data_IF_016700885017
#
_entry.id   IF_016700885017
#
_cell.length_a   1.000
_cell.length_b   1.000
_cell.length_c   1.000
_cell.angle_alpha   90.00
_cell.angle_beta   90.00
_cell.angle_gamma   90.00
#
_symmetry.space_group_name_H-M   'P 1'
#
loop_
_entity.id
_entity.type
_entity.pdbx_description
1 polymer ?
#
# COMPACT_ATOMS: atom_id res chain seq x y z
N UNK A 1 18.18 11.84 -26.75
CA UNK A 1 18.10 12.88 -25.81
C UNK A 1 17.29 12.65 -24.89
N UNK A 2 17.65 12.70 -23.65
CA UNK A 2 16.43 12.87 -22.56
C UNK A 2 16.31 14.19 -22.07
N UNK A 3 15.12 13.94 -22.13
CA UNK A 3 13.92 15.92 -22.04
C UNK A 3 13.94 15.58 -20.26
N UNK A 4 14.81 16.19 -19.81
CA UNK A 4 14.05 16.42 -17.94
C UNK A 4 12.98 17.48 -18.14
N UNK A 5 11.99 16.95 -18.12
CA UNK A 5 10.90 18.27 -17.94
C UNK A 5 10.98 17.97 -15.96
N UNK A 6 11.82 18.66 -15.47
CA UNK A 6 11.76 19.18 -13.97
C UNK A 6 10.80 20.21 -13.42
N UNK A 7 9.51 19.25 -12.90
CA UNK A 7 8.50 19.78 -12.03
C UNK A 7 8.57 19.86 -10.91
N UNK A 8 7.98 20.70 -9.79
CA UNK A 8 8.09 21.32 -9.15
C UNK A 8 8.34 20.49 -7.46
N UNK A 9 8.35 19.21 -7.44
CA UNK A 9 8.68 18.42 -6.39
C UNK A 9 10.40 18.63 -5.90
N UNK A 10 10.81 19.70 -5.96
CA UNK A 10 12.81 19.94 -5.70
C UNK A 10 13.15 18.66 -5.80
N UNK A 11 12.97 18.02 -6.47
CA UNK A 11 14.18 16.47 -7.04
C UNK A 11 13.80 15.53 -6.03
N UNK A 12 12.46 15.61 -5.47
CA UNK A 12 12.04 14.29 -4.36
C UNK A 12 11.34 13.47 -5.39
N UNK A 13 11.01 13.84 -6.87
CA UNK A 13 10.53 13.04 -7.76
C UNK A 13 11.21 12.94 -8.92
N UNK A 14 11.64 12.36 -9.74
CA UNK A 14 12.19 12.60 -10.97
C UNK A 14 11.29 11.64 -12.07
N UNK A 15 11.68 12.66 -13.46
CA UNK A 15 10.39 11.92 -14.74
C UNK A 15 11.48 11.78 -15.90
N UNK A 16 11.79 10.69 -16.36
CA UNK A 16 12.62 10.55 -17.59
C UNK A 16 11.45 9.35 -18.66
N UNK A 17 12.28 10.23 -19.72
CA UNK A 17 11.55 9.09 -20.79
C UNK A 17 12.44 8.36 -21.72
N UNK A 18 12.60 7.22 -21.67
CA UNK A 18 13.87 6.49 -22.99
C UNK A 18 12.22 5.75 -23.95
N UNK A 19 12.70 6.20 -25.25
CA UNK A 19 11.60 5.23 -26.46
C UNK A 19 10.42 5.41 -25.50
N UNK A 20 9.54 4.44 -26.20
CA UNK A 20 8.26 4.31 -25.49
C UNK A 20 7.96 4.37 -24.26
N UNK A 21 9.14 4.17 -23.55
CA UNK A 21 9.10 3.98 -22.15
C UNK A 21 8.75 5.66 -20.89
N UNK A 22 8.08 5.87 -20.00
CA UNK A 22 8.26 6.64 -19.43
C UNK A 22 8.99 6.32 -18.10
N UNK A 23 9.60 6.97 -17.45
CA UNK A 23 9.98 6.38 -16.04
C UNK A 23 10.38 7.49 -14.50
N UNK A 24 9.47 6.62 -13.90
CA UNK A 24 9.37 7.47 -12.73
C UNK A 24 10.47 7.08 -11.69
N UNK A 25 11.15 8.03 -11.10
CA UNK A 25 11.60 7.76 -10.07
C UNK A 25 11.48 8.23 -8.58
N UNK A 26 11.07 7.66 -7.18
CA UNK A 26 11.07 8.25 -6.18
C UNK A 26 12.16 8.68 -5.29
N UNK A 27 12.97 10.08 -4.83
CA UNK A 27 14.39 9.83 -4.92
C UNK A 27 14.14 10.66 -3.45
N UNK A 28 13.55 10.36 -2.35
CA UNK A 28 13.69 10.55 -1.22
C UNK A 28 14.18 9.52 -0.33
N UNK A 29 15.81 9.03 -0.80
CA UNK A 29 15.97 7.08 0.15
C UNK A 29 16.76 7.54 1.64
N UNK A 30 16.73 8.85 1.71
CA UNK A 30 16.83 8.74 3.32
C UNK A 30 16.37 8.42 3.94
N UNK A 31 14.80 8.84 3.41
CA UNK A 31 13.25 8.96 4.43
C UNK A 31 12.87 7.54 3.53
N UNK A 32 13.72 6.80 3.47
CA UNK A 32 12.89 5.70 2.41
C UNK A 32 12.03 5.63 1.28
N UNK A 33 11.99 6.40 0.51
CA UNK A 33 11.16 7.13 -0.41
C UNK A 33 10.15 7.63 -0.13
N UNK A 34 9.48 7.70 0.89
CA UNK A 34 8.38 8.25 1.42
C UNK A 34 7.36 9.48 0.97
N UNK A 35 6.32 8.77 0.14
CA UNK A 35 5.51 9.79 -0.54
C UNK A 35 5.39 10.96 0.28
N UNK A 36 5.55 12.38 -0.42
CA UNK A 36 5.11 13.42 0.41
C UNK A 36 3.67 13.73 -0.62
N UNK A 37 2.82 15.16 -0.02
CA UNK A 37 1.74 15.66 -0.84
C UNK A 37 2.50 16.26 -2.12
N UNK A 38 3.46 16.44 -2.21
CA UNK A 38 3.55 17.18 -3.35
C UNK A 38 4.51 16.29 -4.55
N UNK A 39 4.94 15.01 -3.97
CA UNK A 39 5.38 14.20 -5.03
C UNK A 39 3.88 13.46 -5.70
N UNK A 40 3.06 12.99 -4.94
CA UNK A 40 1.83 12.43 -4.84
C UNK A 40 0.80 13.36 -6.20
N UNK A 41 1.03 14.85 -6.10
CA UNK A 41 0.23 15.97 -7.13
C UNK A 41 1.12 16.12 -8.39
N UNK A 42 2.69 15.80 -7.93
CA UNK A 42 3.30 15.76 -9.21
C UNK A 42 3.35 14.38 -10.34
N UNK A 43 3.07 13.51 -9.35
CA UNK A 43 2.94 12.16 -9.98
C UNK A 43 1.45 12.08 -11.13
N UNK A 44 0.40 12.50 -10.09
CA UNK A 44 -0.88 12.88 -11.21
C UNK A 44 -0.64 13.59 -12.04
N UNK A 45 -0.28 14.81 -12.02
CA UNK A 45 0.16 15.62 -13.09
C UNK A 45 0.83 14.97 -14.44
N UNK A 46 1.72 14.26 -13.97
CA UNK A 46 2.52 13.72 -15.15
C UNK A 46 1.47 12.67 -15.76
N UNK A 47 1.30 11.45 -14.42
CA UNK A 47 0.60 10.44 -15.30
C UNK A 47 -0.83 11.01 -16.55
N UNK A 48 -1.00 12.00 -15.84
CA UNK A 48 -2.29 12.10 -16.98
C UNK A 48 -2.03 12.59 -18.16
N UNK A 49 -0.80 13.79 -18.28
CA UNK A 49 0.14 13.96 -19.51
C UNK A 49 -0.05 12.66 -19.98
N UNK A 50 0.99 11.95 -19.76
CA UNK A 50 1.91 10.69 -20.22
C UNK A 50 0.23 9.66 -20.65
N UNK A 51 -1.01 9.76 -20.37
CA UNK A 51 -2.13 8.89 -20.44
C UNK A 51 -2.03 9.78 -21.85
N UNK A 52 -2.24 10.65 -22.38
CA UNK A 52 -2.99 11.02 -23.10
C UNK A 52 -1.70 11.08 -24.51
N UNK A 53 -0.16 11.10 -24.02
CA UNK A 53 1.10 11.11 -25.35
C UNK A 53 1.08 10.39 -25.55
N UNK A 54 0.66 10.02 -26.94
CA UNK A 54 0.80 8.84 -27.74
C UNK A 54 2.19 8.24 -27.84
N UNK A 55 3.41 8.90 -27.61
CA UNK A 55 4.80 8.56 -27.94
C UNK A 55 4.96 7.73 -26.13
N UNK A 56 4.06 7.83 -25.33
CA UNK A 56 4.66 6.94 -24.29
C UNK A 56 3.78 5.55 -24.44
N UNK A 57 4.25 4.75 -24.25
CA UNK A 57 3.43 3.42 -24.23
C UNK A 57 3.37 2.38 -23.41
N UNK A 58 4.37 2.74 -22.04
CA UNK A 58 4.43 2.13 -20.71
C UNK A 58 4.73 3.28 -19.75
N UNK A 59 4.91 2.79 -18.53
CA UNK A 59 5.55 3.36 -17.59
C UNK A 59 6.16 2.86 -16.85
N UNK A 60 7.28 3.10 -16.20
CA UNK A 60 7.80 2.51 -15.06
C UNK A 60 7.65 2.78 -13.92
N UNK A 61 7.97 2.32 -12.27
CA UNK A 61 7.79 3.53 -11.32
C UNK A 61 9.07 2.67 -10.41
N UNK A 62 9.67 3.13 -9.59
CA UNK A 62 11.08 2.41 -8.69
C UNK A 62 11.28 3.16 -7.95
N UNK A 63 11.79 3.02 -6.40
CA UNK A 63 12.61 3.83 -5.74
C UNK A 63 14.33 4.25 -5.79
N UNK A 64 14.51 5.32 -5.57
CA UNK A 64 16.56 5.51 -6.09
C UNK A 64 16.83 4.91 -4.61
N UNK A 65 18.45 4.43 -4.48
CA UNK A 65 19.11 3.85 -3.94
C UNK A 65 19.96 4.88 -2.62
N UNK A 66 19.85 4.10 -1.59
CA UNK A 66 20.57 4.88 -0.39
C UNK A 66 21.58 4.79 -0.63
N UNK A 67 22.50 5.27 0.14
CA UNK A 67 24.32 5.14 -0.06
C UNK A 67 24.84 4.29 0.29
N UNK A 68 24.13 2.72 1.13
CA UNK A 68 24.44 1.79 1.67
C UNK A 68 24.17 0.85 0.43
N UNK A 69 23.45 1.04 -0.90
CA UNK A 69 23.37 0.44 -1.80
C UNK A 69 21.76 0.06 -1.78
N UNK A 70 21.22 -0.37 -0.91
CA UNK A 70 19.87 -1.00 -0.64
C UNK A 70 18.63 0.28 -1.21
N UNK A 71 17.78 -0.55 -2.09
CA UNK A 71 16.84 0.54 -2.78
C UNK A 71 15.36 0.47 -2.09
N UNK A 72 15.12 1.13 -1.30
CA UNK A 72 13.80 0.82 -0.86
C UNK A 72 12.46 1.27 -1.75
N UNK A 73 11.47 0.64 -2.35
CA UNK A 73 10.95 1.27 -3.15
C UNK A 73 9.95 2.35 -2.39
N UNK A 74 9.09 2.06 -1.54
CA UNK A 74 8.34 3.85 -0.58
C UNK A 74 7.71 3.24 0.71
N UNK A 75 7.88 3.74 1.60
CA UNK A 75 7.53 3.19 3.30
C UNK A 75 6.42 3.55 3.19
N UNK A 76 5.60 4.32 2.49
CA UNK A 76 4.21 4.94 2.20
C UNK A 76 4.24 6.39 2.30
N UNK A 77 3.01 6.96 3.01
CA UNK A 77 2.80 8.53 3.18
C UNK A 77 3.60 8.92 3.81
N UNK A 78 4.14 9.94 3.61
CA UNK A 78 4.93 11.24 5.17
C UNK A 78 3.83 11.88 6.00
N UNK A 79 3.55 10.43 6.87
CA UNK A 79 2.54 10.96 7.88
C UNK A 79 2.81 11.82 8.76
N UNK A 80 3.98 12.48 8.98
CA UNK A 80 4.62 13.33 10.40
C UNK A 80 3.83 14.63 9.68
N UNK A 81 3.61 15.03 8.52
CA UNK A 81 3.18 16.22 8.46
C UNK A 81 1.68 16.26 8.62
N UNK A 82 0.75 15.17 8.78
CA UNK A 82 -0.71 14.97 9.48
C UNK A 82 -0.10 15.09 10.51
N UNK A 83 0.52 14.35 11.52
CA UNK A 83 0.60 14.57 12.79
C UNK A 83 1.04 15.91 13.25
N UNK A 84 1.14 16.75 12.39
CA UNK A 84 1.89 18.52 13.29
C UNK A 84 0.59 19.13 12.38
N UNK A 85 -0.10 18.76 11.99
CA UNK A 85 -1.49 19.26 11.80
C UNK A 85 -2.92 19.09 12.67
N UNK A 86 -2.40 18.20 13.55
CA UNK A 86 -3.33 17.35 14.25
C UNK A 86 -4.28 18.48 15.35
N UNK A 87 -3.75 20.02 15.11
CA UNK A 87 -4.72 20.88 16.50
C UNK A 87 -5.37 21.56 15.10
N UNK A 88 -5.49 21.47 13.75
CA UNK A 88 -6.53 22.08 12.97
C UNK A 88 -8.01 21.18 12.82
N UNK A 89 -9.35 22.41 13.37
CA UNK A 89 -10.41 21.76 13.80
C UNK A 89 -11.01 21.23 12.54
N UNK A 90 -10.82 22.21 11.53
CA UNK A 90 -11.39 21.34 10.25
C UNK A 90 -11.00 20.20 9.75
N UNK A 91 -9.67 20.14 10.01
CA UNK A 91 -8.30 18.61 9.49
C UNK A 91 -8.53 18.94 7.72
N UNK A 92 -8.25 20.12 7.18
CA UNK A 92 -8.23 20.82 5.65
C UNK A 92 -7.67 20.38 5.16
N UNK A 93 -6.21 19.87 5.72
CA UNK A 93 -5.45 19.40 5.08
C UNK A 93 -5.18 17.59 4.99
N UNK A 94 -5.83 17.01 5.91
CA UNK A 94 -6.14 15.56 5.81
C UNK A 94 -6.87 15.38 5.28
N UNK A 95 -7.69 15.70 4.21
CA UNK A 95 -9.01 15.96 3.22
C UNK A 95 -8.24 15.98 2.25
N UNK A 96 -7.80 17.21 1.56
CA UNK A 96 -6.91 17.04 0.79
C UNK A 96 -5.97 16.47 0.29
N UNK A 97 -5.35 16.18 1.22
CA UNK A 97 -4.52 14.69 1.23
C UNK A 97 -5.07 13.65 0.50
N UNK A 98 -5.62 12.71 1.47
CA UNK A 98 -6.26 11.97 1.41
C UNK A 98 -6.98 11.65 -0.23
N UNK A 99 -7.91 12.69 -0.82
CA UNK A 99 -8.27 13.02 -1.87
C UNK A 99 -7.39 13.24 -3.06
N UNK A 100 -6.19 13.71 -3.19
CA UNK A 100 -4.88 13.41 -4.07
C UNK A 100 -4.42 12.36 -4.14
N UNK A 101 -4.50 11.81 -3.14
CA UNK A 101 -3.70 10.17 -3.41
C UNK A 101 -4.64 9.49 -3.35
N UNK A 102 -5.74 9.01 -3.26
CA UNK A 102 -6.82 8.07 -3.57
C UNK A 102 -6.95 8.03 -5.01
N UNK A 103 -7.33 9.65 -5.44
CA UNK A 103 -7.41 10.28 -7.04
C UNK A 103 -6.05 9.32 -7.50
N UNK A 104 -5.13 9.49 -7.17
CA UNK A 104 -3.80 8.72 -7.67
C UNK A 104 -3.57 7.39 -7.59
N UNK A 105 -4.19 6.92 -6.66
CA UNK A 105 -4.13 5.22 -6.91
C UNK A 105 -5.51 4.66 -7.93
N UNK A 106 -6.49 5.61 -8.16
CA UNK A 106 -7.46 5.45 -8.72
C UNK A 106 -6.79 5.53 -10.45
N UNK A 107 -6.37 6.52 -10.71
CA UNK A 107 -5.26 6.75 -11.97
C UNK A 107 -4.49 5.54 -12.48
N UNK A 108 -3.95 5.39 -11.29
CA UNK A 108 -3.05 4.18 -11.78
C UNK A 108 -3.63 2.96 -11.94
N UNK A 109 -4.94 2.25 -11.36
CA UNK A 109 -5.80 1.41 -11.30
C UNK A 109 -6.58 1.46 -13.22
N UNK A 110 -7.19 2.77 -13.27
CA UNK A 110 -7.19 2.67 -14.76
C UNK A 110 -6.20 3.25 -15.61
N UNK A 111 -5.11 3.11 -15.29
CA UNK A 111 -4.18 3.61 -16.12
C UNK A 111 -4.08 2.77 -17.75
N UNK A 112 -4.62 3.53 -18.77
CA UNK A 112 -4.65 2.66 -19.83
C UNK A 112 -3.62 2.24 -20.59
N UNK A 113 -2.49 2.43 -20.25
CA UNK A 113 -1.39 1.41 -20.71
C UNK A 113 -0.45 1.00 -20.06
N UNK A 114 0.36 -0.25 -19.97
CA UNK A 114 1.46 -0.62 -18.72
C UNK A 114 1.79 -0.17 -17.93
N UNK A 115 1.58 -0.28 -16.84
CA UNK A 115 2.60 0.27 -15.24
C UNK A 115 3.22 -0.98 -15.03
N UNK A 116 4.31 -0.07 -14.77
CA UNK A 116 5.42 -1.70 -13.98
C UNK A 116 6.13 -1.05 -13.02
N UNK A 117 5.73 -1.74 -11.78
CA UNK A 117 6.53 -1.34 -10.64
C UNK A 117 7.54 -2.46 -10.19
N UNK A 118 8.49 -1.63 -10.21
CA UNK A 118 10.09 -2.14 -9.95
C UNK A 118 10.10 -2.35 -8.25
N UNK A 119 10.30 -3.45 -7.59
CA UNK A 119 9.87 -3.24 -6.32
C UNK A 119 11.62 -4.21 -5.35
N UNK A 120 12.30 -3.27 -5.09
CA UNK A 120 13.44 -4.04 -4.72
C UNK A 120 13.83 -3.97 -3.19
N UNK A 121 12.87 -3.34 -2.77
CA UNK A 121 13.06 -3.14 -0.76
C UNK A 121 10.99 -3.14 -0.33
N UNK A 122 11.21 -2.10 0.73
CA UNK A 122 10.39 -2.25 1.91
C UNK A 122 9.20 -1.27 0.55
N UNK A 123 7.72 -2.06 1.05
CA UNK A 123 6.88 -1.38 0.03
C UNK A 123 5.86 -1.36 0.89
N UNK A 124 5.41 0.12 1.65
CA UNK A 124 3.84 -0.42 2.07
C UNK A 124 3.37 1.03 2.25
N UNK A 125 1.87 1.06 2.58
CA UNK A 125 0.97 1.89 3.17
C UNK A 125 1.13 3.03 1.81
N UNK A 126 0.79 4.60 1.42
CA UNK A 126 0.99 4.69 -0.09
C UNK A 126 2.01 4.35 -0.73
N UNK A 127 3.05 3.68 -0.53
CA UNK A 127 3.69 3.07 -1.61
C UNK A 127 3.19 1.89 -2.45
N UNK A 128 2.21 1.14 -1.99
CA UNK A 128 1.14 0.19 -2.46
C UNK A 128 0.33 0.83 -3.40
N UNK A 129 -0.36 2.04 -2.65
CA UNK A 129 -1.27 2.24 -3.84
C UNK A 129 -0.37 2.81 -5.26
N UNK A 130 0.53 3.45 -5.41
CA UNK A 130 1.16 3.75 -6.38
C UNK A 130 2.12 2.84 -7.25
N UNK A 131 1.99 1.29 -6.52
CA UNK A 131 2.43 0.95 -7.12
C UNK A 131 1.48 -0.56 -7.68
N UNK A 132 0.91 -1.37 -6.29
CA UNK A 132 -0.57 -2.26 -6.71
C UNK A 132 -0.87 -2.52 -7.21
N UNK A 133 -1.34 -1.63 -7.98
CA UNK A 133 -2.55 -1.10 -9.10
C UNK A 133 -2.34 -1.22 -10.61
N UNK A 134 -0.77 -1.03 -10.64
CA UNK A 134 -0.50 -1.21 -12.01
C UNK A 134 -0.46 -2.78 -12.54
N UNK A 135 -0.03 -2.76 -13.94
CA UNK A 135 -0.30 -4.36 -14.78
C UNK A 135 0.68 -4.92 -14.00
N UNK A 136 2.01 -4.65 -13.82
CA UNK A 136 3.15 -5.47 -13.47
C UNK A 136 3.58 -4.87 -11.98
N UNK A 137 3.57 -5.94 -11.10
CA UNK A 137 4.17 -5.81 -9.83
C UNK A 137 5.41 -6.54 -9.50
N UNK A 138 6.93 -6.27 -10.56
CA UNK A 138 7.96 -6.80 -10.23
C UNK A 138 8.82 -6.59 -9.01
N UNK A 139 8.64 -8.15 -8.10
CA UNK A 139 9.19 -8.02 -6.63
C UNK A 139 11.03 -8.53 -7.02
N UNK A 140 11.89 -7.94 -5.74
CA UNK A 140 13.27 -8.71 -5.90
C UNK A 140 12.98 -9.65 -4.27
N UNK A 141 13.47 -10.56 -4.42
CA UNK A 141 14.30 -11.34 -2.77
C UNK A 141 13.98 -10.30 -1.47
N UNK A 142 14.94 -8.82 -1.87
CA UNK A 142 14.82 -7.58 -0.90
C UNK A 142 13.74 -7.35 -0.72
N UNK A 143 12.56 -7.75 -1.61
CA UNK A 143 10.95 -7.00 -1.40
C UNK A 143 10.20 -7.39 -0.04
N UNK A 144 10.00 -6.46 0.63
CA UNK A 144 9.65 -6.07 1.84
C UNK A 144 7.87 -5.32 1.89
N UNK A 145 6.93 -6.31 2.18
CA UNK A 145 5.25 -6.08 1.34
C UNK A 145 5.09 -6.12 2.72
N UNK A 146 3.87 -5.26 3.80
CA UNK A 146 3.24 -4.97 4.90
C UNK A 146 1.95 -4.00 4.68
N UNK A 147 1.09 -3.94 5.42
CA UNK A 147 0.16 -3.21 5.50
C UNK A 147 -0.08 -2.56 7.13
N UNK A 148 0.75 -1.74 7.91
CA UNK A 148 0.81 -2.17 9.13
C UNK A 148 -0.07 -1.01 9.39
N UNK A 149 -0.75 -0.08 9.48
CA UNK A 149 -1.62 0.48 9.88
C UNK A 149 -2.61 0.26 10.79
N UNK A 150 -3.29 -0.63 11.18
CA UNK A 150 -3.57 -1.11 12.33
C UNK A 150 -2.76 -0.63 13.65
N UNK A 151 -1.46 -0.62 13.53
CA UNK A 151 -0.41 -0.62 14.80
C UNK A 151 -0.25 0.98 14.90
N UNK A 152 -0.43 1.97 13.85
CA UNK A 152 -0.70 3.53 14.28
C UNK A 152 -2.40 4.47 14.27
N UNK A 153 -3.41 3.13 14.52
CA UNK A 153 -4.74 3.89 14.67
C UNK A 153 -5.31 4.36 13.44
N UNK A 154 -4.45 3.59 11.96
CA UNK A 154 -5.81 3.80 10.99
C UNK A 154 -6.06 2.18 10.79
N UNK A 155 -6.00 2.47 9.76
CA UNK A 155 -6.92 0.82 8.83
C UNK A 155 -5.86 0.22 7.61
N UNK A 156 -5.74 -0.27 7.29
CA UNK A 156 -5.06 -0.69 5.12
C UNK A 156 -5.85 0.12 4.37
N UNK A 157 -5.58 0.95 3.41
CA UNK A 157 -6.00 1.60 2.84
C UNK A 157 -5.91 1.61 1.21
N UNK A 158 -5.37 2.74 0.18
CA UNK A 158 -5.10 2.88 -0.80
C UNK A 158 -5.37 1.69 -1.53
N UNK A 159 -6.54 0.84 -1.84
CA UNK A 159 -6.99 0.29 -2.37
C UNK A 159 -7.09 -1.26 -1.67
N UNK A 160 -6.67 -1.70 -0.30
CA UNK A 160 -6.70 -2.79 0.36
C UNK A 160 -8.38 -3.32 0.42
N UNK A 161 -9.12 -2.21 0.47
CA UNK A 161 -10.53 -2.88 0.31
C UNK A 161 -10.72 -3.57 -0.70
N UNK A 162 -9.97 -3.43 -1.72
CA UNK A 162 -10.20 -4.16 -3.13
C UNK A 162 -9.59 -5.29 -2.91
N UNK A 163 -8.10 -5.08 -2.76
CA UNK A 163 -7.18 -6.29 -2.72
C UNK A 163 -7.25 -6.90 -2.01
N UNK A 164 -6.94 -7.03 -1.03
CA UNK A 164 -6.94 -7.59 0.66
C UNK A 164 -8.10 -8.76 0.18
N UNK A 165 -9.23 -8.56 -0.27
CA UNK A 165 -9.95 -9.38 0.10
C UNK A 165 -9.84 -10.72 -0.97
N UNK A 166 -9.82 -10.49 -1.90
CA UNK A 166 -9.30 -11.39 -2.99
C UNK A 166 -7.86 -12.12 -2.70
N UNK A 167 -7.47 -11.93 -1.90
CA UNK A 167 -6.32 -12.90 -1.78
C UNK A 167 -6.78 -14.20 -1.10
N UNK A 168 -5.77 -15.29 -1.11
CA UNK A 168 -6.43 -16.60 -1.00
C UNK A 168 -7.16 -16.99 0.39
N UNK A 169 -8.24 -17.69 0.51
CA UNK A 169 -9.24 -17.62 1.97
C UNK A 169 -9.00 -16.49 2.72
N UNK A 170 -8.68 -16.71 3.88
CA UNK A 170 -8.28 -15.36 5.19
C UNK A 170 -7.17 -14.86 5.25
N UNK A 171 -6.59 -15.02 4.10
CA UNK A 171 -5.22 -14.27 3.99
C UNK A 171 -5.17 -12.66 3.90
N UNK A 172 -5.92 -12.27 3.29
CA UNK A 172 -6.01 -11.05 2.93
C UNK A 172 -6.49 -10.25 4.67
N UNK A 173 -7.73 -10.74 4.84
CA UNK A 173 -7.89 -10.47 6.48
C UNK A 173 -6.74 -11.07 7.94
N UNK A 174 -5.91 -11.57 7.67
CA UNK A 174 -4.64 -11.87 8.33
C UNK A 174 -3.79 -10.90 8.17
N UNK A 175 -3.69 -10.55 7.04
CA UNK A 175 -2.23 -9.61 6.00
C UNK A 175 -3.03 -7.77 6.88
N UNK A 176 -4.24 -7.59 6.87
CA UNK A 176 -4.52 -6.29 7.06
C UNK A 176 -4.69 -5.84 8.63
N UNK A 177 -5.04 -7.40 9.36
CA UNK A 177 -5.56 -7.00 11.05
C UNK A 177 -4.00 -7.26 11.25
N UNK A 178 -3.04 -7.98 11.12
CA UNK A 178 -1.92 -7.65 11.68
C UNK A 178 -0.57 -7.21 11.33
N UNK A 179 -0.92 -6.35 10.19
CA UNK A 179 0.36 -5.67 9.65
C UNK A 179 1.72 -6.71 9.32
N UNK A 180 1.22 -8.03 9.14
CA UNK A 180 2.18 -8.86 9.09
C UNK A 180 3.44 -8.52 7.23
N UNK A 181 4.32 -9.43 7.87
CA UNK A 181 5.43 -8.36 6.61
C UNK A 181 6.13 -9.94 5.63
N UNK A 182 5.81 -9.64 4.83
CA UNK A 182 6.34 -10.55 3.70
C UNK A 182 7.10 -10.53 2.46
N UNK A 183 7.65 -11.00 1.92
CA UNK A 183 8.57 -11.01 0.95
C UNK A 183 7.78 -11.76 -0.18
N UNK A 184 8.64 -11.72 -1.56
CA UNK A 184 8.52 -12.28 -3.02
C UNK A 184 7.51 -13.23 -3.18
N UNK A 185 8.13 -14.31 -2.49
CA UNK A 185 7.34 -15.81 -2.58
C UNK A 185 6.10 -16.08 -2.17
N UNK A 186 5.80 -15.20 -0.86
CA UNK A 186 4.39 -15.08 -0.28
C UNK A 186 2.96 -13.61 -1.40
N UNK A 187 4.23 -12.73 -1.77
CA UNK A 187 3.46 -11.70 -2.53
C UNK A 187 2.69 -12.64 -3.85
N UNK A 188 4.21 -13.31 -4.47
CA UNK A 188 3.32 -14.42 -5.16
C UNK A 188 1.96 -14.77 -5.54
N UNK A 189 2.15 -15.54 -4.35
CA UNK A 189 1.31 -16.74 -3.74
C UNK A 189 -0.13 -15.88 -3.93
N UNK A 190 0.15 -15.00 -2.86
CA UNK A 190 -1.19 -14.12 -2.50
C UNK A 190 -1.71 -13.64 -3.71
N UNK A 191 -0.99 -13.26 -5.05
CA UNK A 191 -1.17 -12.98 -5.96
C UNK A 191 -0.92 -11.36 -5.79
N UNK A 192 -0.39 -10.35 -5.01
CA UNK A 192 0.03 -9.28 -4.49
C UNK A 192 1.47 -8.68 -5.62
N UNK A 193 2.11 -9.92 -5.90
CA UNK A 193 3.10 -9.70 -7.05
C UNK A 193 2.83 -10.24 -8.32
N UNK A 194 3.45 -9.75 -9.50
CA UNK A 194 3.09 -10.52 -10.72
C UNK A 194 4.19 -11.55 -11.30
N UNK A 195 5.80 -11.02 -10.71
CA UNK A 195 6.99 -11.59 -11.28
C UNK A 195 7.89 -11.52 -10.24
N UNK A 196 8.69 -12.18 -10.09
CA UNK A 196 10.26 -11.85 -9.41
C UNK A 196 11.13 -11.81 -10.25
N UNK A 197 12.19 -11.14 -10.19
CA UNK A 197 13.28 -10.71 -10.33
C UNK A 197 14.60 -10.31 -9.43
N UNK A 198 15.47 -11.21 -9.74
CA UNK A 198 16.66 -11.00 -8.45
C UNK A 198 16.93 -9.52 -9.00
N UNK A 199 17.51 -9.53 -7.22
CA UNK A 199 17.55 -7.60 -7.07
C UNK A 199 19.14 -7.60 -7.34
N UNK A 200 19.87 -8.43 -8.03
CA UNK A 200 21.14 -8.40 -9.03
C UNK A 200 21.12 -8.29 -10.41
N UNK A 201 19.76 -8.12 -10.79
CA UNK A 201 18.94 -8.20 -12.38
C UNK A 201 17.98 -7.25 -12.50
N UNK A 202 17.43 -6.64 -11.26
CA UNK A 202 16.76 -5.31 -11.30
C UNK A 202 16.95 -4.25 -12.48
N UNK A 203 18.49 -4.15 -12.25
CA UNK A 203 18.97 -2.80 -12.64
C UNK A 203 19.51 -2.91 -14.66
N UNK A 204 19.46 -4.30 -14.72
CA UNK A 204 19.70 -4.42 -16.00
C UNK A 204 18.05 -4.91 -16.72
N UNK A 205 17.20 -5.54 -15.83
CA UNK A 205 15.71 -5.74 -16.36
C UNK A 205 15.29 -4.18 -16.93
N UNK A 206 15.19 -3.15 -15.67
CA UNK A 206 15.21 -1.83 -16.11
C UNK A 206 15.61 -0.97 -17.82
N UNK A 207 16.55 -1.58 -17.43
CA UNK A 207 17.83 -1.10 -18.97
C UNK A 207 17.23 -1.73 -19.89
N UNK A 208 16.99 -2.78 -20.29
CA UNK A 208 15.92 -3.77 -20.94
C UNK A 208 15.01 -3.55 -21.38
N UNK A 209 13.60 -2.61 -20.12
CA UNK A 209 12.34 -2.26 -20.55
C UNK A 209 12.78 -0.77 -21.55
N UNK A 210 13.67 -0.31 -20.87
CA UNK A 210 14.19 1.43 -22.23
C UNK A 210 14.62 0.78 -22.95
N UNK A 211 14.86 -0.37 -23.68
CA UNK A 211 15.69 -0.49 -24.84
C UNK A 211 14.27 -1.45 -25.61
N UNK A 212 13.65 -1.69 -25.09
CA UNK A 212 12.16 -2.22 -25.60
C UNK A 212 11.92 -1.39 -26.84
N UNK A 213 11.25 -2.27 -27.83
CA UNK A 213 10.31 -1.79 -28.95
C UNK A 213 9.21 -1.73 -28.68
N UNK A 214 8.29 -1.03 -28.17
CA UNK A 214 7.03 -0.79 -27.33
C UNK A 214 6.03 0.07 -28.32
N UNK A 215 6.31 -0.17 -29.77
CA UNK A 215 5.49 0.78 -31.24
C UNK A 215 4.16 -0.23 -31.07
N UNK A 216 4.53 -1.17 -30.79
CA UNK A 216 3.26 -2.81 -30.81
C UNK A 216 2.20 -2.54 -29.70
N UNK A 217 1.83 -3.63 -29.31
CA UNK A 217 1.29 -4.35 -28.17
C UNK A 217 2.42 -4.27 -26.98
N UNK A 218 2.29 -3.26 -26.31
CA UNK A 218 3.65 -2.43 -25.31
C UNK A 218 3.35 -3.91 -24.26
N UNK A 219 2.22 -4.43 -23.71
CA UNK A 219 2.50 -5.42 -22.81
C UNK A 219 3.40 -6.48 -23.08
N UNK A 220 2.50 -7.25 -24.55
CA UNK A 220 3.48 -8.58 -24.67
C UNK A 220 4.70 -8.06 -24.95
N UNK A 221 4.78 -6.76 -25.19
CA UNK A 221 6.59 -6.52 -25.29
C UNK A 221 6.98 -6.61 -24.27
N UNK A 222 6.28 -6.01 -23.11
CA UNK A 222 7.14 -5.91 -21.71
C UNK A 222 7.03 -7.56 -21.36
N UNK A 223 6.46 -8.64 -21.27
CA UNK A 223 5.80 -9.91 -21.17
C UNK A 223 7.51 -10.69 -21.43
N UNK A 224 7.49 -10.14 -22.66
CA UNK A 224 8.25 -10.97 -23.64
C UNK A 224 10.31 -10.48 -22.67
N UNK A 225 10.32 -9.39 -22.81
CA UNK A 225 11.49 -9.01 -21.62
C UNK A 225 11.44 -9.77 -20.14
N UNK A 226 9.97 -9.32 -19.53
CA UNK A 226 9.81 -10.78 -17.81
C UNK A 226 10.37 -11.94 -17.90
N UNK A 227 10.09 -12.45 -19.51
CA UNK A 227 10.40 -14.08 -19.41
C UNK A 227 11.72 -14.20 -19.22
N UNK A 228 13.03 -13.34 -19.85
CA UNK A 228 14.18 -13.66 -20.03
C UNK A 228 15.11 -13.21 -18.52
N UNK A 229 14.10 -12.26 -17.55
CA UNK A 229 14.96 -11.71 -15.93
C UNK A 229 13.76 -12.68 -14.69
N UNK A 230 12.91 -13.32 -14.89
CA UNK A 230 11.88 -13.96 -13.88
C UNK A 230 13.09 -15.00 -13.82
N UNK A 231 12.69 -15.08 -11.94
CA UNK A 231 13.07 -16.83 -11.54
C UNK A 231 12.11 -17.04 -10.55
N UNK A 232 12.45 -18.44 -10.57
CA UNK A 232 11.42 -18.84 -9.05
C UNK A 232 11.42 -18.46 -8.16
N UNK A 233 10.75 -17.98 -6.80
CA UNK A 233 10.75 -17.66 -5.72
C UNK A 233 11.32 -19.22 -5.20
N UNK A 234 11.60 -18.66 -4.00
CA UNK A 234 11.46 -19.94 -2.88
C UNK A 234 10.20 -20.44 -2.34
N UNK A 235 9.67 -21.46 -1.64
CA UNK A 235 8.65 -22.04 -1.71
C UNK A 235 7.72 -20.77 -0.77
N UNK A 236 6.67 -20.33 -0.77
CA UNK A 236 5.85 -19.30 0.09
C UNK A 236 5.54 -19.56 1.43
N UNK A 237 6.00 -19.03 2.62
CA UNK A 237 5.65 -19.66 4.09
C UNK A 237 4.29 -19.48 4.49
N UNK A 238 3.57 -18.65 3.81
CA UNK A 238 2.37 -18.71 3.65
C UNK A 238 1.14 -19.41 3.60
N UNK A 239 1.95 -20.11 2.24
CA UNK A 239 0.71 -21.10 2.15
C UNK A 239 0.91 -22.29 2.94
N UNK A 240 2.08 -22.48 3.33
CA UNK A 240 2.01 -23.50 4.48
C UNK A 240 1.02 -23.66 5.64
N UNK A 241 0.60 -22.11 5.67
CA UNK A 241 0.06 -21.42 6.58
C UNK A 241 -1.66 -21.75 6.71
N UNK A 242 -1.58 -21.93 5.27
CA UNK A 242 -3.06 -21.36 4.51
C UNK A 242 -4.34 -22.02 5.51
N UNK A 243 -4.19 -23.45 5.87
CA UNK A 243 -5.08 -23.91 6.47
C UNK A 243 -5.38 -23.61 8.08
N UNK A 244 -4.57 -23.46 8.35
CA UNK A 244 -3.96 -22.26 10.03
C UNK A 244 -4.62 -21.16 10.39
N UNK A 245 -4.17 -20.15 8.92
CA UNK A 245 -4.89 -19.00 8.77
C UNK A 245 -6.26 -19.03 8.24
N UNK A 246 -6.80 -20.10 7.53
CA UNK A 246 -8.57 -20.15 7.65
C UNK A 246 -9.29 -20.52 9.00
N UNK A 247 -8.62 -21.34 9.89
CA UNK A 247 -9.14 -22.02 10.88
C UNK A 247 -9.39 -20.20 11.91
N UNK A 248 -8.23 -19.81 12.13
CA UNK A 248 -8.00 -18.66 13.10
C UNK A 248 -8.84 -17.18 12.94
N UNK A 249 -9.21 -16.67 11.18
CA UNK A 249 -9.17 -15.88 10.99
C UNK A 249 -10.84 -16.51 10.47
N UNK A 250 -11.65 -16.78 10.74
CA UNK A 250 -13.22 -17.00 11.09
C UNK A 250 -13.88 -16.36 12.14
N UNK A 251 -14.89 -15.61 11.28
CA UNK A 251 -16.19 -15.35 12.91
C UNK A 251 -16.36 -13.88 12.14
N UNK A 252 -17.02 -13.36 12.92
CA UNK A 252 -17.49 -11.76 12.91
C UNK A 252 -17.14 -10.84 13.86
N UNK A 253 -16.29 -11.26 14.67
CA UNK A 253 -15.30 -10.06 15.64
C UNK A 253 -14.23 -10.37 15.94
N UNK A 254 -13.48 -9.91 16.56
CA UNK A 254 -12.02 -10.14 16.59
C UNK A 254 -11.81 -10.33 18.20
N UNK A 255 -12.37 -10.96 18.74
CA UNK A 255 -12.53 -11.43 19.60
C UNK A 255 -12.83 -12.98 19.39
N UNK A 256 -13.57 -13.06 18.56
CA UNK A 256 -13.74 -14.51 18.35
C UNK A 256 -12.49 -15.03 17.23
N UNK A 257 -11.89 -14.07 16.72
CA UNK A 257 -10.41 -14.25 16.35
C UNK A 257 -9.41 -14.79 17.47
N UNK A 258 -9.70 -14.22 17.72
CA UNK A 258 -8.58 -14.22 19.47
C UNK A 258 -8.62 -15.45 20.44
N UNK A 259 -10.21 -16.11 20.39
CA UNK A 259 -10.17 -17.31 21.10
C UNK A 259 -10.10 -18.10 20.04
N UNK A 260 -10.06 -18.24 18.93
CA UNK A 260 -9.40 -19.22 17.33
C UNK A 260 -7.97 -19.29 17.79
N UNK A 261 -7.45 -17.88 17.69
CA UNK A 261 -6.11 -18.17 18.01
C UNK A 261 -5.46 -18.48 19.17
N UNK A 262 -6.16 -18.72 20.74
CA UNK A 262 -5.76 -18.92 22.08
C UNK A 262 -6.51 -20.90 21.41
N UNK A 263 -7.14 -21.19 21.05
CA UNK A 263 -7.96 -22.37 20.91
C UNK A 263 -6.74 -23.24 19.83
N UNK A 264 -6.23 -22.39 18.89
CA UNK A 264 -5.62 -23.16 17.71
C UNK A 264 -3.73 -23.70 18.82
N UNK A 265 -3.44 -22.95 19.74
CA UNK A 265 -2.68 -23.12 20.43
C UNK A 265 -0.84 -23.25 20.13
N UNK A 266 -0.80 -23.22 18.91
CA UNK A 266 0.44 -23.34 18.57
C UNK A 266 1.41 -22.33 18.54
N UNK A 267 2.68 -22.06 18.20
CA UNK A 267 3.20 -20.96 18.95
C UNK A 267 3.12 -19.69 17.50
N UNK A 268 2.76 -19.93 16.01
CA UNK A 268 2.21 -19.02 15.26
C UNK A 268 1.39 -18.30 15.94
N UNK A 269 0.31 -18.73 16.43
CA UNK A 269 -1.34 -18.33 16.84
C UNK A 269 -1.01 -17.64 18.18
N UNK A 270 0.15 -17.91 18.98
CA UNK A 270 0.23 -17.17 20.14
C UNK A 270 1.20 -16.36 19.53
N UNK A 271 1.74 -16.17 18.89
CA UNK A 271 2.76 -14.73 18.63
C UNK A 271 1.64 -13.70 17.90
N UNK A 272 0.64 -14.27 16.82
CA UNK A 272 -0.57 -13.40 16.12
C UNK A 272 -1.09 -13.41 17.35
N UNK A 273 -2.03 -13.81 18.08
CA UNK A 273 -2.40 -13.26 19.26
C UNK A 273 -2.24 -12.15 20.04
N UNK A 274 -0.98 -12.56 20.57
CA UNK A 274 0.05 -10.96 21.38
C UNK A 274 0.17 -9.84 20.01
N UNK A 275 0.13 -10.50 18.62
CA UNK A 275 0.31 -9.29 17.66
C UNK A 275 -0.76 -8.70 17.41
N UNK A 276 -1.63 -9.08 17.41
CA UNK A 276 -3.02 -8.66 17.41
C UNK A 276 -3.34 -7.68 18.63
N UNK A 277 -3.25 -8.39 19.99
CA UNK A 277 -3.16 -7.18 21.16
C UNK A 277 -2.53 -6.09 21.61
N UNK A 278 -1.34 -5.57 20.63
CA UNK A 278 -0.81 -4.52 20.70
C UNK A 278 -1.24 -3.49 19.75
N UNK A 279 -2.34 -3.75 18.51
CA UNK A 279 -3.01 -3.16 17.93
C UNK A 279 -4.01 -2.24 18.52
N UNK A 280 -4.07 -1.29 17.86
CA UNK A 280 -5.53 -0.29 18.21
C UNK A 280 -6.86 -0.82 17.95
N UNK A 281 -7.67 -1.43 19.21
CA UNK A 281 -8.77 -2.27 19.08
C UNK A 281 -10.01 -1.59 18.15
N UNK A 282 -9.56 0.07 17.99
CA UNK A 282 -10.48 0.87 16.68
C UNK A 282 -10.06 0.14 15.37
N UNK A 283 -8.73 0.24 15.46
CA UNK A 283 -8.44 0.00 13.96
C UNK A 283 -8.83 -1.86 13.68
N UNK A 284 -8.59 -2.48 14.67
CA UNK A 284 -8.96 -3.87 13.96
C UNK A 284 -10.11 -4.18 14.15
N UNK A 285 -11.31 -3.52 14.93
CA UNK A 285 -12.24 -3.80 14.03
C UNK A 285 -13.03 -3.01 12.95
N UNK A 286 -12.74 -2.07 13.24
CA UNK A 286 -13.10 -1.16 11.24
C UNK A 286 -12.34 -1.82 10.77
N UNK A 287 -11.44 -2.33 10.53
CA UNK A 287 -10.68 -3.17 9.27
C UNK A 287 -11.12 -4.35 9.05
N UNK A 288 -11.30 -5.22 10.20
CA UNK A 288 -12.43 -6.76 10.19
C UNK A 288 -14.05 -6.20 9.77
N UNK A 289 -14.39 -4.85 9.75
CA UNK A 289 -15.53 -4.69 8.45
C UNK A 289 -15.37 -4.39 7.70
N UNK A 290 -14.43 -3.55 7.15
CA UNK A 290 -13.89 -3.30 5.66
C UNK A 290 -13.91 -4.38 4.88
N UNK A 291 -12.96 -5.61 5.46
CA UNK A 291 -12.31 -6.47 4.48
C UNK A 291 -13.53 -7.70 5.03
N UNK A 292 -14.71 -7.92 5.46
CA UNK A 292 -15.28 -8.54 5.49
C UNK A 292 -17.02 -7.84 5.04
N UNK A 293 -17.01 -6.54 4.98
CA UNK A 293 -18.25 -6.61 4.50
C UNK A 293 -18.84 -5.51 2.87
N UNK A 294 -16.98 -5.32 2.77
CA UNK A 294 -16.88 -4.76 1.64
C UNK A 294 -16.01 -4.83 0.93
N UNK A 295 -16.09 -6.36 1.12
CA UNK A 295 -15.12 -7.54 0.18
C UNK A 295 -15.39 -7.70 -1.22
N UNK A 296 -16.98 -6.97 -1.96
CA UNK A 296 -17.36 -7.56 -2.88
C UNK A 296 -17.10 -5.91 -3.70
N UNK A 297 -17.43 -5.10 -3.54
CA UNK A 297 -16.68 -3.36 -4.02
C UNK A 297 -16.04 -3.42 -5.50
N UNK A 298 -16.34 -2.90 -6.55
CA UNK A 298 -15.37 -2.59 -7.25
C UNK A 298 -14.66 -1.45 -6.77
N UNK A 299 -13.15 -1.28 -7.56
CA UNK A 299 -12.30 -0.45 -7.12
C UNK A 299 -12.23 0.94 -6.26
N UNK A 300 -13.35 2.08 -7.21
CA UNK A 300 -13.64 3.55 -6.79
C UNK A 300 -14.66 3.09 -5.25
N UNK A 301 -15.76 2.59 -5.76
CA UNK A 301 -16.43 2.02 -4.46
C UNK A 301 -15.79 1.93 -3.06
N UNK A 302 -14.63 0.77 -3.52
CA UNK A 302 -14.07 0.63 -2.18
C UNK A 302 -12.90 1.47 -1.52
N UNK A 303 -12.63 2.47 -2.63
CA UNK A 303 -11.98 3.93 -2.04
C UNK A 303 -12.29 5.15 -1.73
N UNK A 304 -13.69 5.11 -1.99
CA UNK A 304 -15.15 5.80 -1.58
C UNK A 304 -15.01 5.37 0.02
N UNK A 305 -15.06 4.25 0.42
CA UNK A 305 -15.31 3.70 1.69
C UNK A 305 -13.96 3.83 2.29
N UNK A 306 -12.59 3.57 2.01
CA UNK A 306 -11.60 4.01 2.60
C UNK A 306 -11.41 5.67 3.14
N UNK A 307 -12.47 6.51 2.01
CA UNK A 307 -11.88 7.84 2.34
C UNK A 307 -12.80 8.59 3.82
N UNK A 308 -13.91 7.45 3.71
CA UNK A 308 -14.87 7.82 5.00
C UNK A 308 -14.12 7.46 5.98
N UNK A 309 -13.30 6.24 6.04
CA UNK A 309 -12.50 6.15 7.17
C UNK A 309 -11.75 6.65 7.41
N UNK A 310 -10.66 6.84 6.11
CA UNK A 310 -9.74 7.88 6.38
C UNK A 310 -10.27 9.37 7.29
N UNK A 311 -11.17 9.80 6.63
CA UNK A 311 -11.29 11.21 7.05
C UNK A 311 -11.88 11.41 8.88
N UNK A 312 -12.51 10.06 8.91
CA UNK A 312 -12.44 9.65 10.56
C UNK A 312 -11.45 9.35 11.52
N UNK A 313 -10.58 8.71 11.01
CA UNK A 313 -9.37 8.24 11.75
C UNK A 313 -8.38 9.69 12.24
N UNK A 314 -8.76 10.66 11.06
CA UNK A 314 -7.99 11.94 11.36
C UNK A 314 -8.57 13.02 11.95
N UNK A 315 -9.64 12.31 12.51
CA UNK A 315 -10.82 13.09 13.90
C UNK A 315 -10.71 12.48 14.85
N UNK A 316 -10.49 11.38 14.82
CA UNK A 316 -10.14 10.25 16.46
C UNK A 316 -8.38 10.44 16.53
N UNK A 317 -8.27 10.46 18.32
CA UNK A 317 -7.00 10.75 18.89
C UNK A 317 -5.97 9.51 18.61
N UNK A 318 -6.26 8.53 18.31
CA UNK A 318 -5.54 6.77 18.29
C UNK A 318 -4.54 7.38 17.21
N UNK A 319 -5.07 8.27 15.74
CA UNK A 319 -4.47 7.89 14.44
C UNK A 319 -2.90 8.70 15.03
N UNK A 320 -3.13 10.22 15.55
CA UNK A 320 -2.15 10.84 15.96
C UNK A 320 -1.14 10.13 17.38
N UNK A 321 -1.92 9.29 18.27
CA UNK A 321 -1.41 8.54 18.86
C UNK A 321 0.18 7.73 18.72
N UNK A 322 -0.60 6.99 17.88
CA UNK A 322 0.12 5.85 16.95
C UNK A 322 1.60 6.34 16.01
N UNK A 323 0.98 7.92 15.49
CA UNK A 323 2.08 8.35 14.62
C UNK A 323 2.88 8.82 16.12
N UNK A 324 2.70 9.35 16.87
CA UNK A 324 3.79 9.56 17.94
C UNK A 324 4.22 8.92 18.55
N UNK A 325 3.87 7.70 18.61
CA UNK A 325 4.40 6.57 19.57
C UNK A 325 5.55 5.52 18.17
N UNK A 326 4.48 5.63 17.00
CA UNK A 326 5.87 4.97 16.08
C UNK A 326 6.77 5.38 15.47
N UNK A 327 6.63 7.13 15.10
CA UNK A 327 7.34 8.02 14.08
C UNK A 327 7.60 9.48 15.26
N UNK A 328 7.21 9.67 15.75
CA UNK A 328 7.14 10.72 16.55
C UNK A 328 8.94 10.45 17.33
N UNK A 329 8.61 9.60 18.59
CA UNK A 329 8.32 9.42 19.92
C UNK A 329 9.67 8.21 19.42
N UNK A 330 8.96 7.38 18.99
CA UNK A 330 9.76 5.99 18.81
C UNK A 330 9.91 5.00 20.27
N UNK A 331 8.66 5.61 20.73
CA UNK A 331 9.07 4.33 22.43
C UNK A 331 7.90 3.18 22.08
N UNK A 332 7.07 2.98 21.08
CA UNK A 332 6.43 1.76 20.20
C UNK A 332 5.10 1.54 21.79
N UNK A 333 4.76 2.76 22.20
CA UNK A 333 4.18 2.55 23.46
C UNK A 333 2.54 2.94 23.30
N UNK A 334 1.78 3.22 22.29
CA UNK A 334 0.62 3.89 21.91
C UNK A 334 -0.31 3.28 23.25
N UNK A 335 -1.06 4.63 23.59
CA UNK A 335 -1.89 4.94 24.36
C UNK A 335 -3.50 4.55 24.12
N UNK A 336 -3.60 3.81 23.46
CA UNK A 336 -5.08 3.36 22.71
C UNK A 336 -6.21 3.82 23.18
N UNK A 337 -7.22 4.97 23.17
CA UNK A 337 -8.63 5.13 23.57
C UNK A 337 -9.52 4.97 22.35
N UNK A 338 -10.05 4.01 22.68
CA UNK A 338 -10.61 3.23 23.96
C UNK A 338 -9.24 2.08 24.10
N UNK A 339 -9.03 1.96 25.02
CA UNK A 339 -8.13 0.69 25.47
C UNK A 339 -8.02 -0.70 24.91
N UNK A 340 -9.53 -1.20 25.27
CA UNK A 340 -10.00 -2.17 24.75
C UNK A 340 -10.76 -2.67 24.16
N UNK A 341 -10.98 -3.77 23.12
CA UNK A 341 -11.85 -4.36 22.24
C UNK A 341 -13.27 -3.96 22.78
N UNK A 342 -13.44 -4.23 24.43
CA UNK A 342 -14.82 -4.30 24.69
C UNK A 342 -15.21 -3.14 24.82
N UNK A 343 -14.30 -2.09 24.88
CA UNK A 343 -15.07 -0.40 25.17
C UNK A 343 -15.22 -0.24 23.43
N UNK A 344 -15.30 -0.45 22.27
CA UNK A 344 -15.12 -0.26 21.26
C UNK A 344 -16.55 -1.06 20.77
N UNK A 345 -18.04 0.05 20.76
CA UNK A 345 -19.52 -0.07 20.33
C UNK A 345 -19.19 -0.04 18.88
N UNK A 346 -20.33 -0.97 18.72
CA UNK A 346 -20.76 -0.84 17.32
C UNK A 346 -21.09 0.41 16.28
N UNK A 347 -21.91 1.47 17.36
CA UNK A 347 -21.90 2.65 16.48
C UNK A 347 -20.87 3.27 16.33
N UNK A 348 -19.73 3.25 17.45
CA UNK A 348 -18.62 3.81 17.14
C UNK A 348 -17.80 3.34 15.83
N UNK A 349 -17.64 1.92 15.42
CA UNK A 349 -17.30 1.14 14.45
C UNK A 349 -18.45 1.85 13.21
N UNK A 350 -19.15 2.00 13.11
CA UNK A 350 -19.96 2.54 11.96
C UNK A 350 -20.15 3.69 11.69
N UNK A 351 -19.46 4.57 12.87
CA UNK A 351 -19.52 5.96 12.15
C UNK A 351 -18.41 6.10 11.22
N UNK A 352 -17.43 5.43 11.30
CA UNK A 352 -16.14 5.40 10.21
C UNK A 352 -16.96 5.23 8.35
N UNK A 353 -17.98 4.73 8.75
CA UNK A 353 -18.34 4.01 6.78
C UNK A 353 -19.29 5.30 6.49
N UNK A 354 -19.87 6.35 7.48
CA UNK A 354 -20.94 7.32 6.81
C UNK A 354 -20.15 8.38 6.04
N UNK A 355 -20.32 8.76 5.22
CA UNK A 355 -20.42 10.24 4.52
C UNK A 355 -19.90 11.19 5.26
N UNK A 356 -18.58 11.47 5.42
CA UNK A 356 -18.34 13.17 6.46
C UNK A 356 -19.33 14.04 5.97
N UNK A 357 -18.95 14.99 6.82
CA UNK A 357 -19.50 15.76 5.91
C UNK A 357 -18.59 17.29 5.23
N UNK A 358 -17.56 16.84 5.07
CA UNK A 358 -17.22 16.98 3.77
C UNK A 358 -17.60 16.86 2.34
N UNK A 359 -18.49 15.75 2.52
CA UNK A 359 -19.39 14.94 1.53
C UNK A 359 -18.64 13.89 0.84
N UNK A 360 -18.73 12.50 0.23
CA UNK A 360 -17.89 11.48 -0.96
C UNK A 360 -16.60 12.46 -1.96
N UNK A 361 -15.76 11.78 -1.49
CA UNK A 361 -15.09 12.21 -3.07
C UNK A 361 -15.82 11.73 -4.02
N UNK A 362 -15.36 12.10 -5.69
CA UNK A 362 -15.16 11.67 -6.36
C UNK A 362 -13.85 11.67 -7.19
N UNK A 363 -14.15 10.70 -8.48
CA UNK A 363 -13.33 10.31 -9.30
C UNK A 363 -13.43 10.75 -10.62
N UNK A 364 -13.12 11.86 -11.08
CA UNK A 364 -13.28 12.51 -12.18
C UNK A 364 -11.87 12.49 -12.98
#
# INVERSE_FOLDING_TARGET
MTEENNSAADGDIIFARQGGLANVTLNRPKALNALTQPMAIALDDQLRLWQEDAAVKAVSIQGAAREDGRVPFCSGGDIRFLHEQQNDPHKQFAITFYEQEYRLNTLVFRFPKPYVALIDGVVMGGGVGISFHGSHRVMSEHALFAMPETGIGLFPDVGATYFLPRCPGRMGLYMGLTGARIGVADALYLGLATHHVPSARMAEFGAALGAADLSGDAGSAIDAVLADFTADPDAAPLAARQDEVDRCFVGDSIEAILDNLSAEGTPWAEETHATLMEKSPTSLKITLRQLTQHNDLDFEAAMEVEYRMAIRCNFSSEFYEGIRAQIIDKDRQPKWQPARLEDVGEDLVASYFKTPDSGDMTFE
#
